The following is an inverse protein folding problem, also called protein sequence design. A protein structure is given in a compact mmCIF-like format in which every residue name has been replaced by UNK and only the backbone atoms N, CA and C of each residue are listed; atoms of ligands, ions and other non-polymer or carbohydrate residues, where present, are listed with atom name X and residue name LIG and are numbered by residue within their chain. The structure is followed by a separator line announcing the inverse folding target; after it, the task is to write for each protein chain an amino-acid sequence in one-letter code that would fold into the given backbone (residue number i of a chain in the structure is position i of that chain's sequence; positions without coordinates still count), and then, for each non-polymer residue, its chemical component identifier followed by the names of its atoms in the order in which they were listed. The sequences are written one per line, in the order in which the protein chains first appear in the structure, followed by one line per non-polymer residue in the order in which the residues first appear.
data_IF_659154253447
#
_entry.id   IF_659154253447
#
_cell.length_a   1.000
_cell.length_b   1.000
_cell.length_c   1.000
_cell.angle_alpha   90.00
_cell.angle_beta   90.00
_cell.angle_gamma   90.00
#
_symmetry.space_group_name_H-M   'P 1'
#
loop_
_entity.id
_entity.type
_entity.pdbx_description
1 polymer ?
#
# COMPACT_ATOMS: atom_id res chain seq x y z
N UNK A 1 8.92 30.88 13.07
CA UNK A 1 9.72 29.88 12.61
C UNK A 1 7.78 28.68 12.40
N UNK A 2 8.34 28.05 11.43
CA UNK A 2 6.83 27.09 11.22
C UNK A 2 6.64 25.94 12.42
N UNK A 3 6.05 25.09 12.81
CA UNK A 3 6.24 24.20 13.82
C UNK A 3 6.72 23.16 13.38
N UNK A 4 8.01 22.40 14.18
CA UNK A 4 8.29 22.00 13.44
C UNK A 4 7.98 20.16 13.58
N UNK A 5 7.12 20.02 14.00
CA UNK A 5 6.33 18.89 14.11
C UNK A 5 5.23 18.68 12.78
N UNK A 6 4.92 19.85 12.47
CA UNK A 6 4.07 19.97 11.32
C UNK A 6 4.86 19.65 9.93
N UNK A 7 6.37 19.81 9.90
CA UNK A 7 6.92 19.02 9.07
C UNK A 7 7.31 17.85 9.46
N UNK A 8 7.16 17.04 10.14
CA UNK A 8 7.46 16.04 10.89
C UNK A 8 5.90 15.09 10.51
N UNK A 9 4.88 15.00 10.69
CA UNK A 9 3.11 15.30 9.83
C UNK A 9 3.59 14.98 8.29
N UNK A 10 3.88 15.95 8.02
CA UNK A 10 4.10 16.26 6.62
C UNK A 10 4.98 14.78 5.52
N UNK A 11 6.51 14.38 6.52
CA UNK A 11 7.03 13.68 6.09
C UNK A 11 6.43 12.07 6.21
N UNK A 12 5.85 11.91 7.10
CA UNK A 12 5.56 10.40 7.87
C UNK A 12 3.97 10.65 6.98
N UNK A 13 3.24 11.46 6.28
CA UNK A 13 2.16 11.08 5.67
C UNK A 13 2.73 10.71 4.64
N UNK A 14 3.81 11.49 3.68
CA UNK A 14 4.42 11.41 2.84
C UNK A 14 4.82 9.86 2.32
N UNK A 15 5.28 8.80 3.33
CA UNK A 15 5.61 7.66 3.79
C UNK A 15 5.18 6.92 3.61
N UNK A 16 3.54 7.25 4.40
CA UNK A 16 2.62 6.09 4.18
C UNK A 16 2.04 6.16 3.28
N UNK A 17 1.61 7.18 2.10
CA UNK A 17 0.96 7.77 1.45
C UNK A 17 2.02 7.01 -0.51
N UNK A 18 3.30 7.16 -0.07
CA UNK A 18 3.93 6.36 -0.79
C UNK A 18 4.13 4.76 -0.73
N UNK A 19 3.92 3.83 0.57
CA UNK A 19 3.62 2.32 0.72
C UNK A 19 2.55 1.96 0.62
N UNK A 20 1.17 2.98 0.82
CA UNK A 20 -0.12 3.03 0.20
C UNK A 20 -0.13 2.21 -1.56
N UNK A 21 0.72 3.40 -1.55
CA UNK A 21 0.56 3.05 -3.20
C UNK A 21 1.79 1.98 -3.88
N UNK A 22 2.48 1.72 -3.41
CA UNK A 22 3.47 0.64 -3.31
C UNK A 22 2.31 -0.82 -3.67
N UNK A 23 2.00 -0.95 -2.23
CA UNK A 23 0.88 -1.81 -2.21
C UNK A 23 -0.13 -2.76 -3.30
N UNK A 24 -0.31 -1.28 -3.13
CA UNK A 24 -1.91 -1.25 -4.40
C UNK A 24 -1.20 -1.60 -5.70
N UNK A 25 -0.03 -1.11 -6.12
CA UNK A 25 0.56 -1.25 -7.16
C UNK A 25 0.94 -3.23 -7.21
N UNK A 26 1.53 -3.81 -6.55
CA UNK A 26 1.49 -5.22 -6.26
C UNK A 26 0.61 -6.10 -6.49
N UNK A 27 -0.19 -5.77 -5.69
CA UNK A 27 -1.54 -6.58 -6.02
C UNK A 27 -2.57 -6.28 -7.53
N UNK A 28 -2.24 -5.05 -8.21
CA UNK A 28 -2.50 -5.10 -9.17
C UNK A 28 -1.98 -5.53 -10.42
N UNK A 29 -0.79 -5.90 -9.93
CA UNK A 29 0.12 -6.53 -10.89
C UNK A 29 -0.56 -8.05 -10.63
N UNK A 30 -0.65 -8.84 -9.70
CA UNK A 30 -0.92 -9.77 -9.34
C UNK A 30 -2.32 -10.00 -9.83
N UNK A 31 -3.22 -8.95 -10.06
CA UNK A 31 -4.98 -9.36 -10.64
C UNK A 31 -4.60 -9.47 -12.04
N UNK A 32 -3.69 -8.41 -13.03
CA UNK A 32 -3.42 -8.48 -14.07
C UNK A 32 -3.40 -10.08 -14.74
N UNK A 33 -2.26 -10.47 -14.12
CA UNK A 33 -1.21 -11.69 -13.99
C UNK A 33 -2.34 -12.62 -14.19
N UNK A 34 -3.20 -13.00 -12.88
CA UNK A 34 -4.74 -13.90 -13.17
C UNK A 34 -5.50 -13.69 -13.97
N UNK A 35 -5.88 -12.28 -14.25
CA UNK A 35 -6.39 -12.16 -15.46
C UNK A 35 -6.02 -12.45 -16.97
N UNK A 36 -4.51 -12.75 -17.31
CA UNK A 36 -4.06 -13.33 -18.34
C UNK A 36 -3.74 -14.37 -18.00
N UNK A 37 -3.59 -15.85 -17.22
CA UNK A 37 -4.14 -16.80 -16.76
C UNK A 37 -5.46 -16.78 -17.18
N UNK A 38 -6.57 -16.35 -16.91
CA UNK A 38 -7.74 -17.05 -17.03
C UNK A 38 -7.69 -16.76 -19.25
N UNK A 39 -7.62 -15.72 -19.78
CA UNK A 39 -7.06 -15.92 -21.09
C UNK A 39 -6.44 -16.96 -21.70
N UNK A 40 -5.18 -17.31 -21.02
CA UNK A 40 -4.38 -18.40 -21.53
C UNK A 40 -5.12 -20.43 -21.18
N UNK A 41 -5.97 -20.20 -20.40
CA UNK A 41 -6.94 -21.40 -20.33
C UNK A 41 -7.61 -20.92 -21.48
N UNK A 42 -8.49 -20.03 -21.50
CA UNK A 42 -9.72 -19.82 -22.73
C UNK A 42 -9.54 -19.95 -24.02
N UNK A 43 -8.16 -19.92 -24.53
CA UNK A 43 -7.39 -19.55 -25.82
C UNK A 43 -6.88 -21.37 -25.71
N UNK A 44 -7.03 -22.42 -24.41
CA UNK A 44 -6.46 -23.83 -24.75
C UNK A 44 -4.96 -23.69 -24.78
N UNK A 45 -4.51 -23.15 -23.99
CA UNK A 45 -2.88 -23.20 -24.22
C UNK A 45 -2.45 -24.07 -23.40
N UNK A 46 -1.15 -24.99 -23.84
CA UNK A 46 -0.62 -25.86 -23.79
C UNK A 46 -0.47 -25.62 -21.64
N UNK A 47 -0.06 -27.00 -21.16
CA UNK A 47 0.22 -27.27 -19.34
C UNK A 47 1.28 -26.52 -19.32
N UNK A 48 2.65 -26.62 -20.10
CA UNK A 48 3.43 -26.40 -19.92
C UNK A 48 3.36 -24.37 -19.94
N UNK A 49 2.88 -23.65 -20.56
CA UNK A 49 2.45 -21.95 -21.14
C UNK A 49 1.54 -22.14 -19.37
N UNK A 50 0.54 -22.50 -19.00
CA UNK A 50 -0.23 -22.24 -18.01
C UNK A 50 0.88 -22.32 -16.68
N UNK A 51 1.54 -23.28 -16.52
CA UNK A 51 2.60 -23.63 -15.38
C UNK A 51 3.39 -22.34 -15.46
N UNK A 52 4.00 -21.94 -16.58
CA UNK A 52 4.28 -20.46 -16.43
C UNK A 52 3.78 -19.48 -16.15
N UNK A 53 3.08 -19.22 -16.42
CA UNK A 53 1.88 -17.79 -15.73
C UNK A 53 1.69 -18.40 -14.33
N UNK A 54 1.85 -19.53 -13.76
CA UNK A 54 1.45 -19.59 -12.02
C UNK A 54 2.79 -19.16 -11.84
N UNK A 55 3.95 -19.41 -12.10
CA UNK A 55 4.96 -19.07 -11.68
C UNK A 55 5.09 -17.74 -11.57
N UNK A 56 5.01 -16.45 -12.51
CA UNK A 56 4.95 -15.55 -12.58
C UNK A 56 3.81 -14.87 -11.66
N UNK A 57 3.05 -15.61 -11.50
CA UNK A 57 1.86 -14.90 -10.47
C UNK A 57 2.26 -14.94 -9.51
N UNK A 58 3.31 -15.81 -9.13
CA UNK A 58 3.63 -16.54 -7.60
C UNK A 58 4.82 -15.43 -7.26
N UNK A 59 5.57 -15.33 -8.11
CA UNK A 59 6.76 -14.26 -7.84
C UNK A 59 5.95 -12.68 -7.49
N UNK A 60 4.63 -12.46 -8.74
CA UNK A 60 4.31 -11.13 -7.63
C UNK A 60 3.80 -11.28 -6.17
N UNK A 61 3.02 -12.68 -6.17
CA UNK A 61 2.20 -12.70 -4.77
C UNK A 61 3.61 -12.34 -3.70
N UNK A 62 4.87 -12.75 -4.61
CA UNK A 62 5.98 -13.07 -3.38
C UNK A 62 6.09 -11.06 -2.81
N UNK A 63 5.67 -10.35 -3.40
CA UNK A 63 5.85 -8.71 -3.26
C UNK A 63 5.34 -8.37 -2.06
N UNK A 64 4.05 -8.86 -2.16
CA UNK A 64 3.01 -7.92 -0.88
C UNK A 64 3.33 -8.16 0.22
N UNK A 65 3.64 -9.50 0.92
CA UNK A 65 3.83 -9.35 2.06
C UNK A 65 5.16 -8.56 2.80
N UNK A 66 5.89 -7.95 2.09
CA UNK A 66 7.09 -7.11 2.67
C UNK A 66 6.34 -5.44 2.86
N UNK A 67 5.80 -5.06 1.32
CA UNK A 67 4.98 -3.96 1.25
C UNK A 67 3.88 -3.67 2.07
N UNK A 68 3.11 -4.79 2.51
CA UNK A 68 2.28 -4.61 4.14
C UNK A 68 3.09 -4.38 4.90
N UNK A 69 3.81 -5.15 5.70
CA UNK A 69 4.61 -5.10 6.99
C UNK A 69 4.98 -3.66 6.89
N UNK A 70 6.26 -3.34 5.54
CA UNK A 70 6.74 -2.10 5.96
C UNK A 70 5.51 -0.79 5.99
N UNK A 71 4.44 -0.84 4.90
CA UNK A 71 3.38 0.35 5.32
C UNK A 71 2.65 -0.24 7.02
N UNK A 72 1.90 -1.31 7.24
CA UNK A 72 1.76 -1.26 8.60
C UNK A 72 2.37 -0.83 9.46
N UNK A 73 4.00 -0.90 9.97
CA UNK A 73 4.67 -0.30 10.74
C UNK A 73 4.18 1.29 10.71
N UNK A 74 4.60 1.78 9.13
CA UNK A 74 4.80 3.34 9.12
C UNK A 74 3.63 4.04 9.53
N UNK A 75 2.28 3.05 9.39
CA UNK A 75 1.05 3.57 9.65
C UNK A 75 0.76 3.80 11.19
N UNK A 76 1.17 2.46 12.16
CA UNK A 76 1.43 2.72 13.53
C UNK A 76 1.69 3.94 13.83
N UNK A 77 3.20 3.98 13.52
CA UNK A 77 4.18 5.44 13.56
C UNK A 77 3.30 6.66 13.42
N UNK A 78 2.38 6.75 12.10
CA UNK A 78 2.02 8.13 11.93
C UNK A 78 0.40 8.02 12.63
N UNK A 79 -0.20 6.87 13.00
CA UNK A 79 -1.20 6.92 14.11
C UNK A 79 -0.97 7.24 15.10
N UNK A 80 0.00 6.68 15.86
CA UNK A 80 0.69 6.84 17.21
C UNK A 80 0.85 8.63 17.14
N UNK A 81 1.67 9.54 16.32
CA UNK A 81 2.35 10.99 16.07
C UNK A 81 0.89 11.65 16.32
N UNK A 82 0.14 11.16 15.57
CA UNK A 82 -1.36 12.29 15.52
C UNK A 82 -2.04 12.08 16.85
N UNK A 83 -1.87 10.57 17.37
CA UNK A 83 -2.96 10.66 19.01
C UNK A 83 -1.80 11.80 20.12
N UNK A 84 0.06 11.86 19.97
CA UNK A 84 1.06 12.50 20.45
C UNK A 84 0.35 14.30 20.56
N UNK A 85 -0.10 14.44 19.41
CA UNK A 85 0.12 15.90 18.54
C UNK A 85 -1.22 16.49 18.50
N UNK A 86 -2.66 16.20 19.62
CA UNK A 86 -4.02 16.58 18.47
C UNK A 86 -4.13 17.93 19.54
N UNK A 87 -3.16 18.90 19.58
CA UNK A 87 -3.14 20.09 19.69
C UNK A 87 -3.01 20.93 18.13
N UNK A 88 -2.69 19.98 17.22
CA UNK A 88 -2.24 20.34 15.96
C UNK A 88 -3.56 19.81 14.95
N UNK A 89 -4.55 19.18 15.37
CA UNK A 89 -5.92 18.64 15.00
C UNK A 89 -6.58 19.64 13.60
N UNK A 90 -6.34 21.00 13.65
CA UNK A 90 -7.13 21.96 13.03
C UNK A 90 -6.19 22.61 11.65
N UNK A 91 -5.03 22.04 11.86
CA UNK A 91 -4.18 22.35 11.01
C UNK A 91 -4.29 21.28 9.83
N UNK A 92 -4.01 22.16 8.37
CA UNK A 92 -4.31 21.42 6.91
C UNK A 92 -3.77 20.12 7.21
N UNK A 93 -2.09 19.56 7.50
CA UNK A 93 -1.06 18.63 8.04
C UNK A 93 -1.65 17.55 8.33
N UNK A 94 -2.36 17.82 9.89
CA UNK A 94 -2.61 16.86 10.56
C UNK A 94 -3.73 16.50 9.91
N UNK A 95 -5.30 17.00 9.30
CA UNK A 95 -6.19 16.71 8.46
C UNK A 95 -5.76 15.86 7.08
N UNK A 96 -4.75 16.16 6.68
CA UNK A 96 -4.12 15.43 5.60
C UNK A 96 -3.86 14.16 5.73
N UNK A 97 -2.95 14.19 7.32
CA UNK A 97 -2.11 13.05 7.79
C UNK A 97 -3.21 11.71 8.35
N UNK A 98 -4.68 12.65 8.89
CA UNK A 98 -5.82 11.64 9.52
C UNK A 98 -6.09 11.19 7.67
N UNK A 99 -6.65 12.09 7.21
CA UNK A 99 -7.44 11.19 5.41
C UNK A 99 -6.20 10.41 5.06
N UNK A 100 -5.12 10.41 4.65
CA UNK A 100 -4.58 9.39 4.53
C UNK A 100 -3.73 8.12 5.28
N UNK A 101 -4.02 8.02 7.06
CA UNK A 101 -4.25 7.09 7.47
C UNK A 101 -5.36 6.01 7.07
N UNK A 102 -6.95 6.95 7.12
CA UNK A 102 -8.19 6.22 6.19
C UNK A 102 -7.23 5.57 5.20
N UNK A 103 -7.12 5.94 4.34
CA UNK A 103 -6.92 5.37 2.95
C UNK A 103 -6.20 4.03 3.25
N UNK A 104 -5.13 4.26 4.46
CA UNK A 104 -3.81 3.75 4.41
C UNK A 104 -4.35 2.19 5.26
N UNK A 105 -5.38 2.24 5.76
CA UNK A 105 -5.95 1.29 6.85
C UNK A 105 -7.23 0.57 5.84
N UNK A 106 -7.85 1.33 5.23
CA UNK A 106 -8.36 -0.08 3.63
C UNK A 106 -7.57 -0.69 3.25
N UNK A 107 -6.52 0.24 2.75
CA UNK A 107 -4.88 -0.61 1.67
C UNK A 107 -4.80 -1.66 2.43
N UNK A 108 -4.79 -1.72 4.04
CA UNK A 108 -3.98 -2.58 4.72
C UNK A 108 -5.02 -4.18 4.99
N UNK A 109 -6.13 -3.56 4.75
CA UNK A 109 -7.54 -4.75 5.35
C UNK A 109 -7.93 -5.56 3.86
N UNK A 110 -7.08 -5.12 2.83
CA UNK A 110 -7.12 -5.76 1.75
C UNK A 110 -5.66 -6.62 1.54
#
# INVERSE_FOLDING_TARGET
MADPRIRQLVIKTGVVKRLSKEKTVYEREVNTEMARLEKLKNDSSDEHVLRKQQEVIQECEMMIPDSKRRLQKEFEVLQKYLQDELDLKETDAYIKASEVLAEAKTVLEV
#
